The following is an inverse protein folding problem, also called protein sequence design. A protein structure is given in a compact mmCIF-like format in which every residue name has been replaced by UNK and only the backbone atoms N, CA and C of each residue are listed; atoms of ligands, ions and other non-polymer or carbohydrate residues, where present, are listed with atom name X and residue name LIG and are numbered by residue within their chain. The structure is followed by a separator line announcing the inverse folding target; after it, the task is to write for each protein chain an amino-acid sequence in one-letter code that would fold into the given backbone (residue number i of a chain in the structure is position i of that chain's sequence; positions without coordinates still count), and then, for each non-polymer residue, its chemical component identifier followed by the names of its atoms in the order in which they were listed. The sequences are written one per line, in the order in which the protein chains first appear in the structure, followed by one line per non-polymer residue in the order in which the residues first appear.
data_IF_342299490272
#
_entry.id   IF_342299490272
#
_cell.length_a   1.000
_cell.length_b   1.000
_cell.length_c   1.000
_cell.angle_alpha   90.00
_cell.angle_beta   90.00
_cell.angle_gamma   90.00
#
_symmetry.space_group_name_H-M   'P 1'
#
loop_
_entity.id
_entity.type
_entity.pdbx_description
1 polymer ?
#
# COMPACT_ATOMS: atom_id res chain seq x y z
N UNK A 1 25.27 24.86 -11.76
CA UNK A 1 25.10 24.24 -13.30
C UNK A 1 24.01 23.07 -12.78
N UNK A 2 23.09 23.21 -13.44
CA UNK A 2 21.58 22.50 -13.40
C UNK A 2 21.23 21.80 -12.60
N UNK A 3 19.82 22.44 -12.02
CA UNK A 3 19.03 21.77 -11.74
C UNK A 3 17.89 21.98 -13.15
N UNK A 4 16.50 21.32 -13.17
CA UNK A 4 15.82 19.85 -13.19
C UNK A 4 15.27 18.96 -13.95
N UNK A 5 14.58 18.09 -13.75
CA UNK A 5 13.85 18.05 -14.67
C UNK A 5 12.61 16.99 -13.81
N UNK A 6 11.67 17.51 -14.27
CA UNK A 6 10.01 16.89 -13.38
C UNK A 6 9.98 16.25 -14.76
N UNK A 7 9.42 14.62 -14.41
CA UNK A 7 8.70 14.20 -15.74
C UNK A 7 7.45 14.16 -15.10
N UNK A 8 6.95 14.48 -16.90
CA UNK A 8 5.52 15.20 -17.17
C UNK A 8 4.78 13.76 -17.34
N UNK A 9 3.79 13.61 -17.12
CA UNK A 9 2.91 12.72 -17.45
C UNK A 9 1.77 13.23 -18.48
N UNK A 10 2.43 12.62 -19.62
CA UNK A 10 1.63 12.97 -20.73
C UNK A 10 0.38 12.38 -20.81
N UNK A 11 -1.05 13.10 -20.79
CA UNK A 11 -2.25 13.17 -20.88
C UNK A 11 -2.27 12.91 -22.66
N UNK A 12 -3.10 11.52 -23.23
CA UNK A 12 -3.41 11.09 -24.27
C UNK A 12 -5.30 11.23 -24.01
N UNK A 13 -5.88 12.35 -24.56
CA UNK A 13 -7.15 11.91 -24.77
C UNK A 13 -7.32 11.20 -26.62
N UNK A 14 -8.85 10.70 -26.71
CA UNK A 14 -8.82 10.39 -27.93
C UNK A 14 -9.83 11.33 -28.67
N UNK A 15 -9.79 11.38 -29.97
CA UNK A 15 -10.39 11.91 -31.26
C UNK A 15 -10.29 10.82 -32.18
N UNK A 16 -11.57 10.97 -32.62
CA UNK A 16 -11.77 9.60 -33.80
C UNK A 16 -11.95 10.25 -35.63
N UNK A 17 -12.16 9.48 -36.34
CA UNK A 17 -13.31 9.37 -37.31
C UNK A 17 -12.75 9.36 -38.79
N UNK A 18 -13.11 8.64 -39.42
CA UNK A 18 -13.22 8.41 -41.17
C UNK A 18 -11.62 8.45 -41.55
N UNK A 19 -11.93 7.45 -42.66
CA UNK A 19 -13.28 6.68 -43.39
C UNK A 19 -12.15 5.83 -44.82
N UNK A 20 -12.90 5.25 -45.46
CA UNK A 20 -12.33 4.43 -46.65
C UNK A 20 -11.27 3.71 -46.74
N UNK A 21 -11.23 2.66 -47.44
CA UNK A 21 -12.42 2.07 -48.06
C UNK A 21 -11.03 0.71 -49.50
N UNK A 22 -11.07 -0.40 -49.16
CA UNK A 22 -10.84 -1.31 -50.94
C UNK A 22 -10.96 -2.94 -49.64
N UNK A 23 -11.82 -3.72 -50.45
CA UNK A 23 -11.86 -5.05 -50.28
C UNK A 23 -10.64 -6.00 -50.78
N UNK A 24 -10.76 -6.85 -49.98
CA UNK A 24 -10.59 -8.13 -50.58
C UNK A 24 -10.85 -9.46 -49.36
N UNK A 25 -12.10 -9.99 -49.87
CA UNK A 25 -12.25 -11.24 -49.58
C UNK A 25 -11.61 -12.72 -49.58
N UNK A 26 -11.63 -13.50 -48.92
CA UNK A 26 -11.22 -14.85 -49.19
C UNK A 26 -12.12 -15.16 -47.99
N UNK A 27 -13.26 -16.12 -48.47
CA UNK A 27 -14.40 -16.83 -47.42
C UNK A 27 -13.94 -18.58 -48.08
N UNK A 28 -13.57 -19.14 -46.83
CA UNK A 28 -13.93 -20.93 -47.12
C UNK A 28 -14.30 -21.00 -45.08
N UNK A 29 -15.90 -21.04 -45.30
CA UNK A 29 -17.39 -22.31 -45.01
C UNK A 29 -15.97 -23.21 -44.67
N UNK A 30 -16.43 -24.20 -43.44
CA UNK A 30 -17.49 -24.50 -42.73
C UNK A 30 -17.29 -25.06 -41.66
N UNK A 31 -17.62 -25.41 -39.86
CA UNK A 31 -18.83 -26.15 -39.64
C UNK A 31 -18.75 -26.50 -38.00
N UNK A 32 -20.46 -26.06 -37.99
CA UNK A 32 -21.22 -26.76 -36.81
C UNK A 32 -20.53 -26.26 -35.57
N UNK A 33 -22.11 -26.40 -34.56
CA UNK A 33 -22.23 -25.83 -33.64
C UNK A 33 -22.68 -27.64 -32.29
N UNK A 34 -21.91 -27.41 -31.27
CA UNK A 34 -21.69 -27.74 -29.89
C UNK A 34 -21.96 -29.65 -29.54
N UNK A 35 -23.03 -29.90 -28.24
CA UNK A 35 -21.65 -30.37 -27.44
C UNK A 35 -21.78 -31.96 -26.71
N UNK A 36 -21.14 -32.37 -26.31
CA UNK A 36 -21.27 -33.58 -25.79
C UNK A 36 -20.64 -34.23 -24.41
N UNK A 37 -20.88 -34.04 -23.04
CA UNK A 37 -20.64 -34.46 -22.09
C UNK A 37 -20.14 -35.89 -22.43
N UNK A 38 -19.25 -36.00 -22.31
CA UNK A 38 -18.03 -37.57 -22.07
C UNK A 38 -17.47 -37.56 -20.82
N UNK A 39 -17.77 -38.31 -19.65
CA UNK A 39 -17.38 -38.85 -18.71
C UNK A 39 -15.72 -39.72 -19.55
N UNK A 40 -14.68 -39.25 -19.28
CA UNK A 40 -13.45 -40.95 -19.09
C UNK A 40 -12.63 -39.87 -17.71
N UNK A 41 -12.49 -40.78 -16.59
CA UNK A 41 -11.80 -40.90 -15.65
C UNK A 41 -10.74 -41.85 -16.41
N UNK A 42 -9.73 -40.92 -16.11
CA UNK A 42 -8.26 -41.01 -16.72
C UNK A 42 -7.17 -40.39 -15.36
N UNK A 43 -7.12 -41.50 -14.49
CA UNK A 43 -6.19 -42.13 -13.14
C UNK A 43 -4.90 -41.33 -13.81
N UNK A 44 -4.72 -40.04 -12.98
CA UNK A 44 -3.66 -39.50 -12.96
C UNK A 44 -2.81 -39.79 -11.71
N UNK A 45 -1.59 -40.97 -11.62
CA UNK A 45 -1.14 -41.16 -10.58
C UNK A 45 -0.60 -39.78 -10.31
N UNK A 46 -0.63 -38.97 -9.04
CA UNK A 46 0.01 -38.40 -8.15
C UNK A 46 0.92 -38.55 -7.66
N UNK A 47 2.00 -38.18 -8.54
CA UNK A 47 3.79 -38.91 -7.51
C UNK A 47 3.25 -37.39 -6.70
N UNK A 48 3.01 -37.76 -5.40
CA UNK A 48 3.18 -36.57 -4.77
C UNK A 48 4.50 -36.61 -3.96
N UNK A 49 5.35 -35.63 -5.10
CA UNK A 49 6.35 -35.37 -4.92
C UNK A 49 5.75 -34.00 -3.32
N UNK A 50 5.84 -34.56 -2.21
CA UNK A 50 5.84 -33.74 -1.25
C UNK A 50 7.23 -32.96 -1.32
N UNK A 51 7.32 -31.86 -1.82
CA UNK A 51 8.26 -30.74 -1.58
C UNK A 51 8.21 -30.62 0.02
N UNK A 52 8.98 -31.16 0.27
CA UNK A 52 9.31 -30.76 2.37
C UNK A 52 10.05 -29.26 1.78
N UNK A 53 9.51 -28.12 1.64
CA UNK A 53 9.70 -26.87 1.94
C UNK A 53 9.96 -26.92 3.50
N UNK A 54 10.87 -26.91 3.47
CA UNK A 54 11.27 -26.37 5.56
C UNK A 54 10.92 -24.98 5.44
N UNK A 55 10.19 -24.92 6.84
CA UNK A 55 9.67 -23.50 7.14
C UNK A 55 11.13 -22.83 7.04
N UNK A 56 10.65 -21.71 6.33
CA UNK A 56 11.49 -20.85 6.78
C UNK A 56 12.40 -20.98 8.08
N UNK A 57 14.02 -21.31 8.81
CA UNK A 57 14.34 -21.08 9.45
C UNK A 57 14.39 -19.65 10.29
N UNK A 58 13.96 -19.66 11.14
CA UNK A 58 13.67 -17.93 11.49
C UNK A 58 15.18 -17.73 12.40
N UNK A 59 15.68 -17.54 12.16
CA UNK A 59 17.02 -17.14 13.12
C UNK A 59 17.00 -16.07 13.59
N UNK A 60 15.73 -15.54 14.27
CA UNK A 60 15.05 -14.36 15.14
C UNK A 60 14.95 -14.74 16.47
N UNK A 61 15.10 -13.62 17.17
CA UNK A 61 14.69 -14.05 18.69
C UNK A 61 13.59 -13.78 18.89
N UNK A 62 13.17 -14.83 19.63
CA UNK A 62 11.46 -15.23 19.74
C UNK A 62 11.23 -14.20 20.66
N UNK A 63 10.17 -13.52 20.83
CA UNK A 63 9.48 -12.80 21.78
C UNK A 63 8.35 -13.50 23.01
N UNK A 64 8.96 -13.88 23.79
CA UNK A 64 7.88 -13.82 24.82
C UNK A 64 6.75 -13.11 25.58
N UNK A 65 5.75 -13.78 25.43
CA UNK A 65 4.15 -13.11 25.49
C UNK A 65 3.36 -12.85 24.75
N UNK A 66 4.27 -12.56 23.41
CA UNK A 66 3.11 -11.77 22.46
C UNK A 66 2.08 -12.69 21.91
N UNK A 67 0.78 -12.70 22.49
CA UNK A 67 -0.19 -13.67 22.24
C UNK A 67 -0.79 -12.47 20.66
N UNK A 68 -0.67 -11.28 20.21
CA UNK A 68 -1.32 -10.85 19.04
C UNK A 68 -0.61 -11.17 17.48
N UNK A 69 0.19 -12.00 17.26
CA UNK A 69 0.60 -12.57 16.32
C UNK A 69 2.16 -12.34 16.37
N UNK A 70 2.72 -11.98 15.57
CA UNK A 70 4.35 -11.30 15.53
C UNK A 70 4.13 -9.84 15.49
N UNK A 71 5.38 -9.53 16.76
CA UNK A 71 5.40 -7.60 16.39
C UNK A 71 5.74 -7.67 15.34
N UNK A 72 6.22 -8.21 14.29
CA UNK A 72 6.44 -7.49 12.90
C UNK A 72 5.07 -7.30 12.18
N UNK A 73 3.92 -7.84 12.47
CA UNK A 73 2.65 -8.17 12.42
C UNK A 73 1.89 -7.10 12.58
N UNK A 74 2.31 -6.76 13.85
CA UNK A 74 1.43 -5.49 14.38
C UNK A 74 1.88 -4.23 14.08
N UNK A 75 3.61 -4.39 13.74
CA UNK A 75 4.29 -2.90 13.55
C UNK A 75 4.12 -2.84 12.08
N UNK A 76 3.46 -3.60 11.02
CA UNK A 76 3.27 -3.79 9.95
C UNK A 76 1.88 -2.81 9.18
N UNK A 77 0.66 -3.45 10.28
CA UNK A 77 -0.53 -3.02 10.59
C UNK A 77 -0.46 -1.37 10.56
N UNK A 78 0.64 -1.34 11.76
CA UNK A 78 0.57 0.40 11.54
C UNK A 78 0.71 1.01 10.78
N UNK A 79 1.78 0.58 10.44
CA UNK A 79 2.27 0.98 8.84
C UNK A 79 1.10 1.38 7.77
N UNK A 80 0.47 0.00 7.55
CA UNK A 80 -0.54 0.30 6.57
C UNK A 80 -2.00 1.46 7.03
N UNK A 81 -2.07 1.95 8.53
CA UNK A 81 -3.12 2.54 8.74
C UNK A 81 -2.06 4.41 8.30
N UNK A 82 -0.53 4.26 8.70
CA UNK A 82 -0.12 5.24 8.50
C UNK A 82 -0.13 5.69 6.90
N UNK A 83 0.35 4.55 6.14
CA UNK A 83 0.00 4.98 4.78
C UNK A 83 -1.22 5.41 4.10
N UNK A 84 -1.86 4.82 4.76
CA UNK A 84 -3.43 5.33 3.99
C UNK A 84 -3.70 6.58 4.81
N UNK A 85 -3.13 7.71 5.75
CA UNK A 85 -3.18 8.80 6.17
C UNK A 85 -2.68 9.44 5.58
N UNK A 86 -1.52 8.65 4.70
CA UNK A 86 -0.28 9.78 3.96
C UNK A 86 -0.87 9.82 2.43
N UNK A 87 -1.66 8.40 2.20
CA UNK A 87 -1.80 8.78 0.23
C UNK A 87 -3.37 9.78 0.69
N UNK A 88 -4.28 9.85 1.78
CA UNK A 88 -5.49 11.00 1.87
C UNK A 88 -4.83 12.57 1.80
N UNK A 89 -3.42 12.51 2.53
CA UNK A 89 -2.83 14.07 2.49
C UNK A 89 -2.64 13.99 0.71
N UNK A 90 -2.37 13.46 0.15
CA UNK A 90 -1.59 13.10 -1.00
C UNK A 90 -2.58 13.28 -1.63
N UNK A 91 -3.78 13.00 -1.95
CA UNK A 91 -4.93 13.32 -3.19
C UNK A 91 -5.47 14.68 -2.40
N UNK A 92 -5.36 14.97 -1.10
CA UNK A 92 -6.02 16.25 -1.14
C UNK A 92 -5.13 17.37 -1.77
N UNK A 93 -4.26 17.28 -1.34
CA UNK A 93 -3.18 18.32 -1.85
C UNK A 93 -3.39 18.38 -3.80
N UNK A 94 -2.95 17.22 -3.87
CA UNK A 94 -3.83 17.19 -5.97
C UNK A 94 -4.98 17.40 -6.32
N UNK A 95 -6.10 17.41 -5.29
CA UNK A 95 -7.63 17.83 -5.87
C UNK A 95 -7.49 19.62 -5.46
N UNK A 96 -6.43 20.05 -4.48
CA UNK A 96 -6.64 21.67 -4.27
C UNK A 96 -6.13 22.27 -5.30
N UNK A 97 -5.39 21.72 -5.99
CA UNK A 97 -5.52 22.40 -7.34
C UNK A 97 -6.11 21.92 -8.65
N UNK A 98 -6.43 20.99 -8.86
CA UNK A 98 -7.30 20.24 -9.90
C UNK A 98 -8.42 20.06 -9.98
N UNK A 99 -9.29 19.72 -8.84
CA UNK A 99 -10.43 20.20 -8.78
C UNK A 99 -11.03 20.09 -6.92
N UNK A 100 -11.44 21.23 -6.97
CA UNK A 100 -11.77 22.16 -5.66
C UNK A 100 -12.80 21.64 -5.12
N UNK A 101 -13.77 20.97 -5.77
CA UNK A 101 -14.99 20.43 -5.46
C UNK A 101 -15.30 19.14 -4.65
N UNK A 102 -14.29 18.21 -5.47
CA UNK A 102 -13.76 16.96 -5.03
C UNK A 102 -12.82 17.22 -3.69
N UNK A 103 -11.91 18.26 -3.62
CA UNK A 103 -11.34 18.54 -2.33
C UNK A 103 -12.22 18.87 -1.21
N UNK A 104 -13.52 19.38 -1.45
CA UNK A 104 -14.34 19.87 -0.49
C UNK A 104 -14.68 18.59 0.34
N UNK A 105 -15.37 17.80 -0.72
CA UNK A 105 -16.76 16.66 -0.08
C UNK A 105 -15.22 15.71 0.69
N UNK A 106 -13.72 15.63 -0.31
CA UNK A 106 -13.30 14.73 0.89
C UNK A 106 -12.64 15.23 1.88
N UNK A 107 -12.36 16.33 2.30
CA UNK A 107 -11.80 17.31 3.44
C UNK A 107 -13.68 17.12 4.23
N UNK A 108 -14.68 17.55 3.54
CA UNK A 108 -15.72 17.05 4.81
C UNK A 108 -15.83 15.69 5.11
N UNK A 109 -15.45 14.66 4.30
CA UNK A 109 -15.70 13.04 4.48
C UNK A 109 -14.36 12.84 5.96
N UNK A 110 -13.32 13.43 5.53
CA UNK A 110 -11.91 13.55 6.73
C UNK A 110 -12.57 13.89 7.95
N UNK A 111 -13.11 15.21 7.49
CA UNK A 111 -13.33 15.93 9.30
C UNK A 111 -14.46 14.91 10.23
N UNK A 112 -15.04 13.92 9.35
CA UNK A 112 -16.24 13.03 10.45
C UNK A 112 -15.66 11.80 10.46
N UNK A 113 -15.07 11.18 9.98
CA UNK A 113 -14.21 10.11 9.92
C UNK A 113 -12.91 9.98 10.05
N UNK A 114 -12.77 9.41 11.15
CA UNK A 114 -11.47 9.05 11.49
C UNK A 114 -10.10 8.43 10.67
N UNK A 115 -8.64 8.68 10.35
CA UNK A 115 -8.14 8.14 9.92
C UNK A 115 -7.30 6.84 10.44
N UNK A 116 -7.36 7.09 11.76
CA UNK A 116 -6.55 5.59 12.26
C UNK A 116 -6.76 4.25 12.01
N UNK A 117 -7.88 4.08 11.86
CA UNK A 117 -8.32 2.73 10.76
C UNK A 117 -8.80 2.87 9.41
N UNK A 118 -7.83 2.47 8.68
CA UNK A 118 -7.49 2.97 6.52
C UNK A 118 -8.80 1.81 6.22
N UNK A 119 -8.95 0.60 7.24
CA UNK A 119 -9.69 -0.31 6.39
C UNK A 119 -11.32 0.02 6.64
N UNK A 120 -11.25 0.66 8.10
CA UNK A 120 -13.10 0.92 8.24
C UNK A 120 -13.06 2.53 7.43
N UNK A 121 -11.97 3.53 7.27
CA UNK A 121 -11.94 4.37 6.44
C UNK A 121 -12.46 4.31 5.06
N UNK A 122 -11.43 3.34 4.26
CA UNK A 122 -11.98 3.07 3.31
C UNK A 122 -13.24 2.43 2.33
N UNK A 123 -13.63 1.62 3.78
CA UNK A 123 -15.02 0.99 3.55
C UNK A 123 -16.11 1.76 3.78
N UNK A 124 -16.03 2.60 4.38
CA UNK A 124 -17.05 4.08 5.00
C UNK A 124 -16.94 5.00 3.54
N UNK A 125 -15.95 5.02 3.10
CA UNK A 125 -15.33 6.05 2.03
C UNK A 125 -15.85 5.61 0.47
N UNK A 126 -15.75 4.36 0.33
CA UNK A 126 -16.67 3.95 -0.87
C UNK A 126 -18.06 3.37 -1.04
N UNK A 127 -18.79 3.47 0.14
CA UNK A 127 -20.24 3.22 0.17
C UNK A 127 -20.93 4.82 0.21
N UNK A 128 -20.13 6.05 0.62
CA UNK A 128 -20.72 7.68 0.62
C UNK A 128 -21.54 7.34 -0.69
N UNK A 129 -20.95 7.75 -1.80
CA UNK A 129 -21.35 8.15 -2.86
C UNK A 129 -20.45 7.46 -4.16
N UNK A 130 -21.19 7.63 -5.27
CA UNK A 130 -19.89 6.67 -6.52
C UNK A 130 -19.10 7.80 -6.85
N UNK A 131 -19.09 9.38 -6.77
CA UNK A 131 -18.14 10.43 -6.30
C UNK A 131 -16.70 9.72 -5.12
N UNK A 132 -17.30 9.25 -4.11
CA UNK A 132 -16.26 9.20 -2.97
C UNK A 132 -15.88 7.78 -3.09
N UNK A 133 -16.33 7.11 -4.48
CA UNK A 133 -15.84 5.83 -4.74
C UNK A 133 -14.73 5.88 -5.50
N UNK A 134 -15.03 6.93 -6.28
CA UNK A 134 -13.40 7.25 -7.21
C UNK A 134 -12.45 7.54 -6.65
N UNK A 135 -12.78 8.35 -5.63
CA UNK A 135 -11.91 8.87 -4.83
C UNK A 135 -11.17 7.97 -3.61
N UNK A 136 -12.02 7.29 -3.29
CA UNK A 136 -11.43 5.98 -2.61
C UNK A 136 -10.39 5.18 -3.56
N UNK A 137 -10.46 4.62 -4.82
CA UNK A 137 -10.14 4.16 -5.66
C UNK A 137 -8.55 4.66 -6.22
N UNK A 138 -8.66 5.91 -6.06
CA UNK A 138 -7.16 6.88 -6.35
C UNK A 138 -6.69 6.96 -4.84
N UNK A 139 -6.82 6.65 -3.66
CA UNK A 139 -6.42 6.80 -2.50
C UNK A 139 -6.01 5.32 -2.45
N UNK A 140 -6.67 4.28 -2.97
CA UNK A 140 -6.14 2.99 -2.95
C UNK A 140 -4.67 2.38 -3.74
N UNK A 141 -4.80 3.37 -4.68
CA UNK A 141 -4.07 3.17 -5.81
C UNK A 141 -2.50 3.96 -5.18
N UNK A 142 -2.93 5.17 -4.96
CA UNK A 142 -1.89 6.15 -4.27
C UNK A 142 -0.77 5.37 -2.86
N UNK A 143 -1.78 4.81 -1.93
CA UNK A 143 -1.13 4.27 -0.93
C UNK A 143 -0.39 2.92 -1.42
N UNK A 144 -0.73 2.01 -2.35
CA UNK A 144 0.19 1.18 -2.99
C UNK A 144 1.46 1.83 -3.74
N UNK A 145 1.36 2.29 -4.46
CA UNK A 145 2.40 3.31 -4.99
C UNK A 145 3.35 3.31 -4.22
N UNK A 146 2.78 4.59 -3.05
CA UNK A 146 4.07 5.00 -2.44
C UNK A 146 4.40 4.25 -1.66
N UNK A 147 3.78 3.19 -0.81
CA UNK A 147 4.54 1.90 -0.54
C UNK A 147 5.83 1.33 -0.89
N UNK A 148 5.46 0.94 -2.35
CA UNK A 148 5.72 -0.63 -3.29
C UNK A 148 6.96 0.76 -3.84
N UNK A 149 7.42 2.32 -4.04
CA UNK A 149 8.20 2.48 -4.94
C UNK A 149 8.39 3.82 -4.17
N UNK A 150 8.16 4.51 -3.60
CA UNK A 150 8.63 5.83 -2.68
C UNK A 150 9.53 6.00 -1.48
N UNK A 151 8.26 4.61 -0.75
CA UNK A 151 8.72 5.32 0.62
C UNK A 151 10.02 4.33 0.90
N UNK A 152 11.11 5.16 1.44
CA UNK A 152 12.40 4.65 1.97
C UNK A 152 12.23 3.46 3.05
N UNK A 153 12.41 2.38 2.75
CA UNK A 153 12.11 1.13 3.91
C UNK A 153 13.90 1.29 4.43
N UNK A 154 15.19 1.24 3.90
CA UNK A 154 16.41 1.39 4.50
C UNK A 154 16.44 2.71 5.24
N UNK A 155 15.80 3.81 4.80
CA UNK A 155 16.00 5.06 5.96
C UNK A 155 15.11 5.23 6.98
N UNK A 156 13.92 4.67 6.83
CA UNK A 156 13.01 3.70 8.39
C UNK A 156 13.87 3.09 9.10
N UNK A 157 14.20 1.90 8.56
CA UNK A 157 15.45 1.05 8.98
C UNK A 157 16.51 1.80 9.87
N UNK A 158 17.05 2.35 9.41
CA UNK A 158 18.35 2.94 9.67
C UNK A 158 18.06 3.87 10.93
N UNK A 159 16.88 4.64 10.91
CA UNK A 159 16.11 5.58 11.48
C UNK A 159 16.25 5.27 12.77
N UNK A 160 15.11 4.13 12.56
CA UNK A 160 14.74 3.14 13.90
C UNK A 160 15.79 1.95 14.38
N UNK A 161 17.23 1.87 14.48
CA UNK A 161 18.03 1.69 15.09
C UNK A 161 18.64 3.16 15.62
N UNK A 162 18.79 3.96 14.79
CA UNK A 162 19.70 5.33 15.57
C UNK A 162 18.51 5.79 16.74
N UNK A 163 17.22 6.07 16.65
CA UNK A 163 16.60 6.33 17.17
C UNK A 163 16.71 5.79 18.74
N UNK A 164 16.64 4.47 18.76
CA UNK A 164 16.38 3.82 19.92
C UNK A 164 18.38 3.86 20.76
N UNK A 165 19.23 4.11 19.79
CA UNK A 165 20.73 4.31 20.16
C UNK A 165 20.76 5.29 21.04
N UNK A 166 20.48 6.34 20.21
CA UNK A 166 20.25 7.61 20.69
C UNK A 166 19.34 8.06 22.24
N UNK A 167 17.90 7.15 22.28
CA UNK A 167 17.30 7.21 23.08
C UNK A 167 18.42 6.77 24.49
N UNK A 168 18.48 5.94 24.28
CA UNK A 168 19.19 4.63 25.37
C UNK A 168 20.56 5.55 25.93
N UNK A 169 21.22 6.29 25.04
CA UNK A 169 22.49 7.02 25.50
C UNK A 169 21.67 8.20 26.48
N UNK A 170 20.71 8.90 25.44
CA UNK A 170 20.58 9.90 26.81
C UNK A 170 19.74 9.90 28.21
N UNK A 171 19.22 8.72 28.00
CA UNK A 171 18.38 8.35 29.46
C UNK A 171 19.40 7.29 30.40
N UNK A 172 20.84 7.10 29.87
CA UNK A 172 21.99 7.03 30.58
C UNK A 172 22.66 8.18 31.20
N UNK A 173 22.32 9.15 30.18
CA UNK A 173 23.36 10.25 30.18
C UNK A 173 22.65 11.31 31.57
N UNK A 174 21.19 11.11 31.47
CA UNK A 174 20.10 12.20 32.27
C UNK A 174 20.03 11.79 33.56
N UNK A 175 20.36 10.25 33.68
CA UNK A 175 20.46 9.74 35.28
C UNK A 175 21.51 10.16 35.72
N UNK A 176 22.84 9.99 35.12
CA UNK A 176 23.68 10.23 35.59
C UNK A 176 24.15 11.83 35.89
N UNK A 177 23.76 12.51 35.09
CA UNK A 177 23.64 14.09 36.03
C UNK A 177 22.77 14.52 36.77
N UNK A 178 21.24 13.90 37.21
CA UNK A 178 20.08 13.51 38.33
C UNK A 178 21.05 12.80 39.37
N UNK A 179 21.58 12.22 39.52
CA UNK A 179 22.06 11.74 40.77
C UNK A 179 23.82 12.25 41.08
N UNK A 180 24.33 12.88 40.50
CA UNK A 180 25.72 13.16 40.84
C UNK A 180 25.28 14.88 41.64
N UNK A 181 24.56 15.05 41.89
CA UNK A 181 24.15 15.91 42.74
C UNK A 181 23.63 16.04 44.29
N UNK A 182 24.02 14.64 44.75
CA UNK A 182 22.87 13.89 45.61
C UNK A 182 24.12 13.67 46.95
N UNK A 183 25.07 13.89 46.22
CA UNK A 183 26.42 13.26 46.97
C UNK A 183 27.20 14.18 48.30
N UNK A 184 26.73 15.75 48.14
CA UNK A 184 27.15 16.80 48.85
C UNK A 184 26.77 17.52 50.08
N UNK A 185 25.95 16.66 50.69
CA UNK A 185 24.92 17.26 51.81
C UNK A 185 25.12 16.14 52.72
N UNK A 186 26.16 15.62 53.23
CA UNK A 186 26.24 14.52 54.36
C UNK A 186 27.26 14.84 55.18
#
# INVERSE_FOLDING_TARGET
MASPRCAAVALLHPAGVAAGGGARRLVLLLDQERPLWGTEVRRRRRRRFSSLETPPRCSKMYVPGFGEGSPEKKAARNLQHFFNYIAVRVVLTQLESYNREAYGELMDFVNRNSLNDADTFCKKLIRESPRHKQLAMRILEVRSAYVKHDFEWDNLKRLSFKMVDEANTKLMRDYVLETSHIEDDN
#
